data_IF_652642815019
#
_entry.id   IF_652642815019
#
_cell.length_a   1.000
_cell.length_b   1.000
_cell.length_c   1.000
_cell.angle_alpha   90.00
_cell.angle_beta   90.00
_cell.angle_gamma   90.00
#
_symmetry.space_group_name_H-M   'P 1'
#
loop_
_entity.id
_entity.type
_entity.pdbx_description
1 polymer ?
#
# COMPACT_ATOMS: atom_id res chain seq x y z
N UNK A 1 0.29 -9.81 7.47
CA UNK A 1 -0.39 -9.24 8.87
C UNK A 1 -1.56 -8.21 8.58
N UNK A 2 -1.68 -7.39 7.23
CA UNK A 2 -2.40 -7.08 6.98
C UNK A 2 -3.79 -7.27 7.63
N UNK A 3 -3.79 -8.21 6.77
CA UNK A 3 -5.40 -8.72 6.71
C UNK A 3 -5.61 -9.21 8.30
N UNK A 4 -4.91 -9.38 9.63
CA UNK A 4 -5.43 -9.67 10.60
C UNK A 4 -5.67 -8.29 11.27
N UNK A 5 -5.84 -7.33 10.58
CA UNK A 5 -5.90 -5.54 11.39
C UNK A 5 -6.74 -5.13 10.83
N UNK A 6 -7.36 -6.14 9.45
CA UNK A 6 -8.78 -5.52 8.87
C UNK A 6 -9.42 -6.26 9.63
N UNK A 7 -10.47 -5.47 10.34
CA UNK A 7 -11.56 -5.88 11.04
C UNK A 7 -12.81 -6.93 10.17
N UNK A 8 -13.14 -6.44 9.53
CA UNK A 8 -13.79 -7.10 8.39
C UNK A 8 -13.54 -7.55 7.00
N UNK A 9 -12.65 -8.55 6.42
CA UNK A 9 -11.85 -8.06 5.41
C UNK A 9 -12.58 -8.21 4.21
N UNK A 10 -14.11 -8.20 4.08
CA UNK A 10 -15.08 -8.25 2.26
C UNK A 10 -15.19 -6.73 2.38
N UNK A 11 -15.70 -5.82 3.73
CA UNK A 11 -15.47 -4.38 3.87
C UNK A 11 -14.60 -3.87 3.40
N UNK A 12 -13.38 -4.43 3.37
CA UNK A 12 -12.22 -3.68 3.51
C UNK A 12 -11.74 -3.03 2.03
N UNK A 13 -11.03 -1.98 2.03
CA UNK A 13 -10.20 -1.32 0.47
C UNK A 13 -9.07 -1.48 0.89
N UNK A 14 -8.34 -1.47 -0.20
CA UNK A 14 -6.73 -1.97 0.06
C UNK A 14 -6.10 -1.34 -1.31
N UNK A 15 -5.22 -0.02 -0.88
CA UNK A 15 -4.61 0.35 -2.22
C UNK A 15 -2.88 -0.50 -1.68
N UNK A 16 -2.10 -0.78 -3.06
CA UNK A 16 -1.18 -1.37 -3.28
C UNK A 16 -0.19 -0.45 -4.19
N UNK A 17 1.09 0.04 -3.50
CA UNK A 17 1.70 0.69 -3.82
C UNK A 17 2.93 -0.18 -4.55
N UNK A 18 3.43 -0.36 -5.71
CA UNK A 18 4.37 -1.07 -6.58
C UNK A 18 3.43 -2.33 -6.66
N UNK A 19 3.88 -2.51 -8.39
CA UNK A 19 3.47 -4.34 -8.46
C UNK A 19 4.65 -4.65 -9.50
N UNK A 20 5.75 -4.06 -9.92
CA UNK A 20 6.97 -4.20 -10.57
C UNK A 20 7.52 -5.41 -9.76
N UNK A 21 8.46 -6.03 -10.17
CA UNK A 21 9.30 -7.24 -9.59
C UNK A 21 10.46 -5.80 -8.77
N UNK A 22 10.75 -4.69 -8.88
CA UNK A 22 11.92 -4.25 -8.30
C UNK A 22 11.63 -2.75 -8.02
N UNK A 23 12.28 -1.87 -8.07
CA UNK A 23 12.34 -0.65 -7.84
C UNK A 23 12.64 0.09 -8.74
N UNK A 24 11.94 1.32 -9.52
CA UNK A 24 12.70 2.13 -10.95
C UNK A 24 13.14 1.42 -12.05
N UNK A 25 11.92 -0.11 -12.25
CA UNK A 25 11.99 -0.53 -13.34
C UNK A 25 10.54 -1.25 -13.45
N UNK A 26 10.12 -1.09 -14.92
CA UNK A 26 9.18 -1.87 -15.46
C UNK A 26 9.32 -3.03 -15.85
N UNK A 27 9.44 -3.79 -15.02
CA UNK A 27 9.60 -5.30 -14.61
C UNK A 27 8.28 -6.11 -14.18
N UNK A 28 7.36 -6.88 -14.62
CA UNK A 28 6.38 -7.63 -13.87
C UNK A 28 6.52 -8.85 -13.81
N UNK A 29 7.59 -9.39 -15.13
CA UNK A 29 7.49 -10.78 -15.09
C UNK A 29 8.16 -11.87 -14.50
N UNK A 30 8.32 -11.46 -13.26
CA UNK A 30 8.80 -12.51 -12.17
C UNK A 30 8.40 -11.81 -10.43
N UNK A 31 7.38 -10.38 -11.21
CA UNK A 31 6.57 -10.32 -9.91
C UNK A 31 5.61 -10.75 -8.97
N UNK A 32 6.03 -11.63 -7.85
CA UNK A 32 5.04 -12.06 -7.06
C UNK A 32 4.09 -10.97 -6.68
N UNK A 33 4.22 -9.93 -6.40
CA UNK A 33 3.15 -8.54 -6.11
C UNK A 33 1.74 -8.81 -6.39
N UNK A 34 1.49 -9.53 -7.79
CA UNK A 34 0.05 -9.61 -8.11
C UNK A 34 -0.08 -10.98 -7.38
N UNK A 35 0.30 -11.58 -6.63
CA UNK A 35 0.15 -12.95 -6.00
C UNK A 35 -0.51 -12.06 -5.01
N UNK A 36 0.05 -10.87 -4.28
CA UNK A 36 -0.56 -10.45 -3.20
C UNK A 36 -2.05 -9.87 -3.14
N UNK A 37 -2.03 -8.91 -4.24
CA UNK A 37 -3.21 -8.30 -4.80
C UNK A 37 -4.50 -9.52 -4.74
N UNK A 38 -4.07 -10.64 -5.32
CA UNK A 38 -5.20 -11.95 -5.91
C UNK A 38 -5.16 -12.76 -4.23
N UNK A 39 -4.65 -13.01 -3.73
CA UNK A 39 -4.99 -12.91 -2.03
C UNK A 39 -5.53 -12.48 -1.53
N UNK A 40 -5.18 -11.09 -1.80
CA UNK A 40 -6.56 -9.93 -0.48
C UNK A 40 -7.90 -9.96 -1.34
N UNK A 41 -7.78 -9.85 -3.10
CA UNK A 41 -9.06 -10.18 -3.33
C UNK A 41 -9.99 -11.02 -3.22
N UNK A 42 -9.03 -12.33 -3.00
CA UNK A 42 -9.15 -13.49 -2.92
C UNK A 42 -10.61 -14.19 -1.21
N UNK A 43 -9.68 -12.64 -0.18
CA UNK A 43 -10.43 -12.96 1.06
C UNK A 43 -11.27 -11.66 1.15
N UNK A 44 -11.92 -11.16 -0.30
CA UNK A 44 -12.99 -10.03 -0.79
C UNK A 44 -12.82 -9.11 -0.05
N UNK A 45 -11.45 -8.49 -0.06
CA UNK A 45 -11.09 -7.36 0.03
C UNK A 45 -11.03 -6.22 -1.53
N UNK A 46 -12.14 -5.17 -1.54
CA UNK A 46 -11.66 -4.28 -2.45
C UNK A 46 -10.20 -4.04 -2.83
N UNK A 47 -9.65 -3.90 -3.94
CA UNK A 47 -7.96 -3.59 -4.44
C UNK A 47 -7.81 -2.77 -5.29
N UNK A 48 -7.26 -1.93 -5.34
CA UNK A 48 -6.39 -1.26 -6.07
C UNK A 48 -4.78 -1.62 -5.65
N UNK A 49 -4.41 -0.90 -7.54
CA UNK A 49 -3.26 -1.02 -7.67
C UNK A 49 -2.68 0.17 -8.24
N UNK A 50 -1.55 0.63 -7.59
CA UNK A 50 -0.69 2.05 -7.76
C UNK A 50 1.00 1.55 -8.31
N UNK A 51 1.25 1.85 -9.46
CA UNK A 51 2.66 1.86 -9.87
C UNK A 51 2.88 2.28 -10.81
N UNK A 52 3.92 3.54 -10.48
CA UNK A 52 4.51 4.54 -11.81
C UNK A 52 4.76 3.68 -13.20
N UNK A 53 5.64 2.87 -12.77
CA UNK A 53 6.03 2.09 -13.88
C UNK A 53 5.39 0.54 -14.83
N UNK A 54 3.92 0.54 -14.35
CA UNK A 54 3.13 -0.57 -14.57
C UNK A 54 2.01 0.05 -15.52
N UNK A 55 0.70 0.61 -13.94
CA UNK A 55 -0.02 1.37 -14.26
C UNK A 55 -0.88 1.92 -13.07
N UNK A 56 -0.98 3.73 -12.97
CA UNK A 56 -1.69 4.88 -11.84
C UNK A 56 -2.91 4.41 -11.40
N UNK A 57 -3.14 4.97 -10.37
CA UNK A 57 -4.82 4.90 -9.74
C UNK A 57 -4.86 6.08 -9.48
N UNK A 58 -5.84 6.43 -9.91
CA UNK A 58 -6.22 7.69 -8.72
C UNK A 58 -7.19 7.48 -7.98
N UNK A 59 -6.04 7.96 -6.95
CA UNK A 59 -7.02 7.92 -5.35
C UNK A 59 -7.56 9.19 -4.88
N UNK A 60 -8.77 8.94 -3.98
CA UNK A 60 -9.57 9.59 -3.15
C UNK A 60 -8.92 10.16 -2.23
N UNK A 61 -8.97 11.20 -1.15
CA UNK A 61 -8.58 11.48 0.31
C UNK A 61 -9.50 10.27 0.84
N UNK A 62 -8.60 10.06 1.72
CA UNK A 62 -9.93 9.05 3.30
C UNK A 62 -10.44 7.70 2.35
N UNK A 63 -9.76 7.30 1.70
CA UNK A 63 -10.83 6.11 0.51
C UNK A 63 -10.16 5.12 1.24
N UNK A 64 -9.08 4.16 1.79
CA UNK A 64 -8.50 3.18 2.08
C UNK A 64 -8.24 2.99 3.13
N UNK A 65 -9.03 1.61 3.65
CA UNK A 65 -8.83 0.94 4.95
C UNK A 65 -7.44 0.47 4.96
N UNK A 66 -6.64 0.30 4.76
CA UNK A 66 -5.05 0.10 4.16
C UNK A 66 -4.30 0.28 3.08
N UNK A 67 -2.64 0.77 3.38
CA UNK A 67 -2.20 1.02 1.88
C UNK A 67 -1.26 -0.10 2.74
N UNK A 68 -0.18 -0.57 1.14
CA UNK A 68 0.30 -1.49 1.31
C UNK A 68 1.44 -1.17 0.26
N UNK A 69 2.76 -0.59 0.91
CA UNK A 69 3.87 -0.25 0.16
C UNK A 69 4.85 -1.44 -0.31
N UNK A 70 4.40 -2.26 -1.36
CA UNK A 70 5.61 -3.53 -1.61
C UNK A 70 6.84 -3.10 -2.53
N UNK A 71 6.77 -2.26 -3.35
CA UNK A 71 7.63 -1.88 -3.95
C UNK A 71 7.93 -0.10 -3.95
N UNK A 72 9.64 0.37 -3.14
CA UNK A 72 9.28 1.35 -3.13
C UNK A 72 9.96 2.21 -4.06
N UNK A 73 9.42 2.69 -4.79
CA UNK A 73 9.60 3.53 -6.06
C UNK A 73 10.37 4.65 -5.63
N UNK A 74 11.07 5.59 -6.35
CA UNK A 74 11.27 7.08 -6.38
C UNK A 74 10.36 7.46 -6.29
N UNK A 75 9.41 7.78 -7.07
CA UNK A 75 7.91 8.28 -6.74
C UNK A 75 7.09 8.80 -5.50
N UNK A 76 7.16 7.60 -4.84
CA UNK A 76 6.60 7.36 -3.95
C UNK A 76 7.42 7.94 -2.42
N UNK A 77 8.94 7.90 -2.54
CA UNK A 77 10.19 8.13 -1.61
C UNK A 77 10.31 9.88 -1.95
N UNK A 78 10.04 10.72 -2.99
CA UNK A 78 9.75 11.90 -3.27
C UNK A 78 8.64 12.72 -2.75
N UNK A 79 7.57 11.71 -2.45
CA UNK A 79 6.18 12.42 -2.19
C UNK A 79 6.46 12.83 -0.47
N UNK A 80 6.01 13.82 -0.04
CA UNK A 80 6.12 13.76 1.28
C UNK A 80 4.81 12.58 2.09
N UNK A 81 5.03 12.51 2.84
CA UNK A 81 4.81 11.43 4.31
C UNK A 81 3.37 11.89 4.06
N UNK A 82 2.75 13.18 4.03
CA UNK A 82 1.28 13.25 4.06
C UNK A 82 0.82 13.22 2.60
N UNK A 83 1.38 13.17 1.91
CA UNK A 83 0.89 13.13 0.17
C UNK A 83 0.92 11.80 0.15
N UNK A 84 1.53 10.76 1.03
CA UNK A 84 1.75 9.07 0.62
C UNK A 84 0.53 8.95 1.27
N UNK A 85 0.15 9.37 2.47
CA UNK A 85 -0.57 8.90 3.35
C UNK A 85 -2.20 9.16 3.17
N UNK A 86 -2.31 10.42 2.30
CA UNK A 86 -3.28 10.99 2.17
C UNK A 86 -4.70 10.08 1.37
N UNK A 87 -4.51 9.12 0.76
CA UNK A 87 -5.69 8.17 0.50
C UNK A 87 -6.06 7.46 1.56
N UNK A 88 -5.38 7.19 2.54
CA UNK A 88 -5.51 6.45 3.88
C UNK A 88 -6.18 6.62 4.88
N UNK A 89 -7.43 6.14 5.20
CA UNK A 89 -8.30 6.33 6.41
C UNK A 89 -7.86 6.94 7.65
N UNK A 90 -8.43 7.68 7.97
CA UNK A 90 -8.31 7.80 10.12
C UNK A 90 -8.18 6.95 10.15
N UNK A 91 -6.80 6.27 11.33
CA UNK A 91 -6.64 4.96 12.18
C UNK A 91 -6.10 3.91 11.03
N UNK A 92 -6.09 4.03 9.77
CA UNK A 92 -5.70 3.03 9.00
C UNK A 92 -4.57 2.35 9.02
N UNK A 93 -4.28 1.47 8.11
CA UNK A 93 -3.31 0.75 8.48
C UNK A 93 -2.28 0.91 7.09
N UNK A 94 -1.16 1.38 7.50
CA UNK A 94 0.25 1.31 6.18
C UNK A 94 1.09 0.64 6.65
N UNK A 95 1.37 -0.37 5.68
CA UNK A 95 2.01 -1.63 5.61
C UNK A 95 3.69 -1.55 4.89
N UNK A 96 4.49 -1.36 5.33
CA UNK A 96 6.01 -1.18 4.47
C UNK A 96 6.73 -2.54 4.24
N UNK A 97 6.72 -2.83 3.23
CA UNK A 97 7.09 -4.10 3.07
C UNK A 97 8.88 -4.05 3.35
N UNK A 98 9.74 -3.31 2.91
CA UNK A 98 10.80 -2.44 3.04
C UNK A 98 11.20 -1.99 4.51
N UNK A 99 10.70 -1.64 4.86
CA UNK A 99 10.32 -0.45 6.44
C UNK A 99 11.29 0.53 5.84
N UNK A 100 11.10 1.42 4.48
CA UNK A 100 11.86 2.70 3.87
C UNK A 100 11.22 3.44 5.11
N UNK A 101 9.71 3.92 5.48
CA UNK A 101 9.40 4.79 6.60
C UNK A 101 9.88 4.89 7.93
N UNK A 102 9.67 6.23 8.66
CA UNK A 102 9.92 6.48 9.99
C UNK A 102 8.32 5.48 10.50
N UNK A 103 8.90 5.37 11.16
CA UNK A 103 7.73 4.02 11.92
C UNK A 103 6.79 5.44 12.64
N UNK A 104 7.77 6.27 13.63
CA UNK A 104 7.13 7.40 14.64
C UNK A 104 6.54 8.27 14.28
N UNK A 105 6.93 8.92 13.09
CA UNK A 105 6.78 9.79 11.85
C UNK A 105 5.38 9.33 11.50
N UNK A 106 4.85 8.34 11.13
CA UNK A 106 3.49 7.48 10.74
C UNK A 106 2.64 7.29 11.53
N UNK A 107 2.77 6.57 13.30
CA UNK A 107 2.00 7.01 14.08
C UNK A 107 1.90 8.09 14.88
N UNK A 108 2.73 8.81 14.45
CA UNK A 108 2.10 10.45 15.17
C UNK A 108 1.46 11.01 14.40
N UNK A 109 0.98 10.33 13.28
CA UNK A 109 -0.28 10.92 12.52
C UNK A 109 -1.47 10.45 12.97
N UNK A 110 -1.65 9.26 13.58
CA UNK A 110 -2.49 8.09 13.70
C UNK A 110 -2.96 7.13 12.99
N UNK A 111 -2.21 7.14 12.25
CA UNK A 111 -2.39 5.68 11.92
C UNK A 111 -1.34 4.46 12.13
N UNK A 112 -2.05 3.04 11.95
CA UNK A 112 -1.13 1.77 12.13
C UNK A 112 -0.07 1.97 11.29
N UNK A 113 1.46 1.55 11.77
CA UNK A 113 2.39 1.24 11.21
C UNK A 113 2.46 -0.06 11.02
N UNK A 114 2.76 -0.98 10.07
CA UNK A 114 3.21 -2.37 10.45
C UNK A 114 4.14 -2.57 9.19
N UNK A 115 5.49 -3.35 9.17
CA UNK A 115 6.40 -3.75 8.38
C UNK A 115 7.21 -5.20 8.88
N UNK A 116 8.01 -5.78 7.96
CA UNK A 116 7.95 -7.20 8.16
C UNK A 116 10.09 -6.99 8.33
#
# INVERSE_FOLDING_TARGET
QIVNELSSPSENSVLILGTTFKEDVPDMRNSQNMKVVDALKNKGCSVDTDDPYNKRCQTDENSYDAIALLVPHREYLDMSLDELLKPLKEGGVFYDLKSVLDKSAVESRGYKYLAL
#
